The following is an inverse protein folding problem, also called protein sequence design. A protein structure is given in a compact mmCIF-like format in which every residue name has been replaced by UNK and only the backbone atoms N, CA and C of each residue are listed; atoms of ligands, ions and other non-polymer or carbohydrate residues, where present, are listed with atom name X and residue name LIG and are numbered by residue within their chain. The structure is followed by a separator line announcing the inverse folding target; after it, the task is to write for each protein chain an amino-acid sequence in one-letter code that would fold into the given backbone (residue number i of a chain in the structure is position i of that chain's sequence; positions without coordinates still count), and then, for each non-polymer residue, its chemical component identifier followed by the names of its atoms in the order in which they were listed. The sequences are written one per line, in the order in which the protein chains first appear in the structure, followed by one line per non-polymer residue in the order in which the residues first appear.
data_IF_013493542305
#
_entry.id   IF_013493542305
#
_cell.length_a   1.000
_cell.length_b   1.000
_cell.length_c   1.000
_cell.angle_alpha   90.00
_cell.angle_beta   90.00
_cell.angle_gamma   90.00
#
_symmetry.space_group_name_H-M   'P 1'
#
loop_
_entity.id
_entity.type
_entity.pdbx_description
1 polymer ?
#
# COMPACT_ATOMS: atom_id res chain seq x y z
N UNK A 1 9.70 16.16 -27.77
CA UNK A 1 8.82 15.32 -26.82
C UNK A 1 9.88 14.31 -25.91
N UNK A 2 9.04 14.82 -24.39
CA UNK A 2 10.03 14.77 -23.35
C UNK A 2 9.85 12.41 -23.31
N UNK A 3 10.98 12.40 -23.38
CA UNK A 3 11.05 10.34 -23.03
C UNK A 3 10.78 9.91 -21.72
N UNK A 4 10.70 10.91 -20.32
CA UNK A 4 10.66 10.49 -19.36
C UNK A 4 8.98 10.60 -19.41
N UNK A 5 7.88 11.32 -19.98
CA UNK A 5 7.03 11.58 -19.75
C UNK A 5 5.90 10.34 -20.58
N UNK A 6 6.71 10.24 -21.77
CA UNK A 6 6.17 8.64 -22.56
C UNK A 6 6.32 7.75 -21.82
N UNK A 7 7.73 7.38 -21.22
CA UNK A 7 7.65 6.12 -19.76
C UNK A 7 6.85 5.84 -18.80
N UNK A 8 6.53 7.14 -18.14
CA UNK A 8 5.40 7.22 -17.67
C UNK A 8 4.03 7.32 -17.48
N UNK A 9 3.43 7.39 -18.91
CA UNK A 9 2.19 7.01 -19.54
C UNK A 9 2.12 5.54 -19.84
N UNK A 10 3.57 4.95 -20.16
CA UNK A 10 3.30 3.39 -20.56
C UNK A 10 3.54 3.00 -19.37
N UNK A 11 3.99 2.84 -18.47
CA UNK A 11 3.64 2.40 -17.14
C UNK A 11 2.33 2.59 -16.37
N UNK A 12 1.88 3.68 -16.72
CA UNK A 12 0.70 3.86 -16.21
C UNK A 12 -0.15 3.06 -17.17
N UNK A 13 -0.49 3.10 -18.15
CA UNK A 13 -1.59 2.52 -18.74
C UNK A 13 -1.24 0.96 -18.54
N UNK A 14 0.21 0.40 -18.55
CA UNK A 14 0.58 -0.90 -17.83
C UNK A 14 -0.42 -1.73 -16.82
N UNK A 15 -0.30 -0.72 -15.95
CA UNK A 15 -0.98 -0.31 -14.30
C UNK A 15 -2.56 -0.81 -14.74
N UNK A 16 -3.07 0.07 -16.10
CA UNK A 16 -4.16 -0.10 -15.73
C UNK A 16 -5.28 -1.06 -16.47
N UNK A 17 -6.58 -1.62 -16.12
CA UNK A 17 -7.21 -2.56 -16.12
C UNK A 17 -6.91 -2.96 -17.41
N UNK A 18 -7.01 -4.52 -18.30
CA UNK A 18 -6.88 -4.86 -19.82
C UNK A 18 -7.46 -4.74 -20.47
N UNK A 19 -8.98 -4.72 -20.20
CA UNK A 19 -10.17 -3.88 -20.88
C UNK A 19 -9.63 -2.56 -21.73
N UNK A 20 -9.06 -1.10 -20.50
CA UNK A 20 -8.92 -0.13 -20.55
C UNK A 20 -7.48 0.26 -21.45
N UNK A 21 -6.42 -0.76 -21.53
CA UNK A 21 -5.04 -0.10 -21.76
C UNK A 21 -4.78 0.09 -22.62
N UNK A 22 -5.54 -0.15 -24.26
CA UNK A 22 -5.53 0.40 -25.21
C UNK A 22 -5.75 1.50 -25.50
N UNK A 23 -7.05 2.27 -25.31
CA UNK A 23 -7.34 3.27 -25.17
C UNK A 23 -6.86 4.35 -24.77
N UNK A 24 -6.56 3.79 -23.02
CA UNK A 24 -6.09 5.15 -22.08
C UNK A 24 -4.54 5.32 -22.48
N UNK A 25 -3.78 4.02 -23.03
CA UNK A 25 -2.46 4.78 -23.71
C UNK A 25 -2.32 5.52 -24.82
N UNK A 26 -3.34 5.69 -25.64
CA UNK A 26 -3.69 6.36 -27.09
C UNK A 26 -4.34 7.60 -26.47
N UNK A 27 -5.04 8.06 -25.38
CA UNK A 27 -5.72 9.21 -25.02
C UNK A 27 -4.04 9.72 -24.30
N UNK A 28 -3.55 9.07 -23.52
CA UNK A 28 -2.62 10.03 -22.71
C UNK A 28 -1.51 10.17 -23.76
N UNK A 29 -1.31 9.35 -24.52
CA UNK A 29 0.03 9.42 -25.50
C UNK A 29 -0.48 10.81 -26.62
N UNK A 30 -1.62 11.16 -27.33
CA UNK A 30 -2.65 12.40 -27.87
C UNK A 30 -2.50 13.31 -26.54
N UNK A 31 -2.64 13.47 -25.20
CA UNK A 31 -2.96 14.34 -24.29
C UNK A 31 -0.98 14.93 -24.26
N UNK A 32 -0.23 14.07 -23.86
CA UNK A 32 1.09 14.49 -24.03
C UNK A 32 1.47 15.00 -25.44
N UNK A 33 1.31 14.56 -26.55
CA UNK A 33 1.69 15.40 -27.59
C UNK A 33 0.97 16.68 -27.79
N UNK A 34 0.04 17.12 -27.80
CA UNK A 34 -1.22 18.17 -27.48
C UNK A 34 -0.86 19.44 -26.53
N UNK A 35 0.10 18.28 -25.54
CA UNK A 35 0.77 19.12 -24.49
C UNK A 35 1.24 20.72 -24.52
N UNK A 36 2.28 20.09 -25.83
CA UNK A 36 3.46 21.43 -26.20
C UNK A 36 2.60 22.23 -26.93
N UNK A 37 1.48 22.43 -27.80
CA UNK A 37 0.57 22.98 -27.78
C UNK A 37 -0.08 24.11 -27.52
N UNK A 38 0.00 23.89 -26.00
CA UNK A 38 -1.25 24.51 -24.98
C UNK A 38 -0.20 24.30 -23.82
N UNK A 39 0.58 24.71 -24.49
CA UNK A 39 2.13 25.67 -22.92
C UNK A 39 1.98 24.85 -21.52
N UNK A 40 1.15 23.67 -22.01
CA UNK A 40 1.40 22.39 -20.51
C UNK A 40 2.12 21.59 -20.33
N UNK A 41 2.79 21.49 -19.09
CA UNK A 41 4.32 20.58 -18.95
C UNK A 41 3.65 18.53 -19.14
N UNK A 42 4.09 18.24 -20.51
CA UNK A 42 4.23 17.27 -20.50
C UNK A 42 4.86 16.19 -19.01
N UNK A 43 5.19 16.37 -18.42
CA UNK A 43 5.50 15.69 -17.22
C UNK A 43 4.20 15.58 -16.30
N UNK A 44 3.60 17.16 -16.10
CA UNK A 44 2.37 17.03 -14.82
C UNK A 44 1.13 16.30 -15.81
N UNK A 45 1.38 16.19 -17.06
CA UNK A 45 0.19 14.98 -17.46
C UNK A 45 0.23 13.34 -17.81
N UNK A 46 1.72 13.79 -17.18
CA UNK A 46 2.32 11.61 -17.22
C UNK A 46 1.86 11.42 -16.56
N UNK A 47 2.06 12.35 -15.21
CA UNK A 47 1.82 12.21 -13.46
C UNK A 47 0.57 12.52 -13.20
N UNK A 48 -0.44 13.09 -13.67
CA UNK A 48 -1.71 12.98 -13.39
C UNK A 48 -2.18 11.19 -13.95
N UNK A 49 -1.68 10.94 -15.45
CA UNK A 49 -2.39 9.24 -16.22
C UNK A 49 -1.93 8.72 -15.02
N UNK A 50 -0.79 8.74 -14.38
CA UNK A 50 -0.21 8.03 -13.25
C UNK A 50 -1.25 7.65 -11.71
N UNK A 51 -1.18 9.21 -11.51
CA UNK A 51 -2.36 9.09 -10.29
C UNK A 51 -3.64 8.92 -11.07
N UNK A 52 -4.19 8.86 -11.84
CA UNK A 52 -5.54 8.96 -12.44
C UNK A 52 -5.91 6.98 -12.64
N UNK A 53 -4.75 6.40 -12.57
CA UNK A 53 -4.60 4.91 -12.68
C UNK A 53 -4.59 4.30 -10.88
N UNK A 54 -3.71 5.15 -10.14
CA UNK A 54 -3.47 4.53 -8.97
C UNK A 54 -5.08 5.09 -8.02
N UNK A 55 -5.36 6.27 -8.30
CA UNK A 55 -6.33 7.16 -7.13
C UNK A 55 -7.92 6.50 -7.85
N UNK A 56 -8.47 6.01 -9.35
CA UNK A 56 -9.52 6.02 -9.73
C UNK A 56 -8.96 4.52 -10.72
N UNK A 57 -8.78 3.34 -10.24
CA UNK A 57 -9.07 2.42 -11.33
C UNK A 57 -10.69 1.96 -11.18
N UNK A 58 -11.17 2.78 -12.46
CA UNK A 58 -12.54 2.77 -12.44
C UNK A 58 -12.95 1.21 -13.06
N UNK A 59 -14.02 0.85 -12.03
CA UNK A 59 -15.13 -0.19 -12.82
C UNK A 59 -15.87 0.42 -14.20
N UNK A 60 -15.99 -0.76 -14.91
CA UNK A 60 -16.87 -0.08 -15.97
C UNK A 60 -18.31 0.06 -15.72
N UNK A 61 -18.82 1.37 -15.30
CA UNK A 61 -20.33 1.72 -15.40
C UNK A 61 -20.77 2.22 -16.58
N UNK A 62 -20.80 1.11 -17.49
CA UNK A 62 -21.69 1.08 -18.71
C UNK A 62 -22.52 3.06 -19.19
N UNK A 63 -22.40 3.17 -19.61
CA UNK A 63 -23.16 4.81 -19.97
C UNK A 63 -24.50 4.42 -19.65
N UNK A 64 -24.68 5.25 -18.67
CA UNK A 64 -26.10 5.41 -18.26
C UNK A 64 -25.63 7.36 -17.75
N UNK A 65 -26.37 8.09 -18.20
CA UNK A 65 -25.51 9.49 -17.69
C UNK A 65 -26.71 9.33 -16.36
N UNK A 66 -25.74 10.26 -15.27
CA UNK A 66 -26.28 11.09 -14.69
C UNK A 66 -26.06 12.56 -14.46
N UNK A 67 -27.04 13.65 -15.00
CA UNK A 67 -26.64 14.95 -15.05
C UNK A 67 -27.05 15.13 -13.36
N UNK A 68 -25.85 14.42 -12.57
CA UNK A 68 -25.64 15.15 -11.05
C UNK A 68 -23.93 15.49 -11.14
N UNK A 69 -23.53 16.65 -10.57
CA UNK A 69 -22.17 17.05 -10.55
C UNK A 69 -21.69 16.02 -9.02
N UNK A 70 -21.26 15.07 -9.37
CA UNK A 70 -21.05 14.73 -7.67
C UNK A 70 -19.84 15.00 -7.65
N UNK A 71 -19.59 15.91 -6.67
CA UNK A 71 -17.95 16.59 -6.18
C UNK A 71 -17.13 15.34 -5.87
N UNK A 72 -16.06 15.53 -7.15
CA UNK A 72 -14.75 14.49 -7.34
C UNK A 72 -14.03 14.52 -5.60
N UNK A 73 -14.63 13.98 -5.18
CA UNK A 73 -14.36 13.48 -4.05
C UNK A 73 -12.94 12.95 -4.29
N UNK A 74 -11.72 12.98 -4.15
CA UNK A 74 -10.62 12.28 -4.30
C UNK A 74 -10.61 11.15 -3.55
N UNK A 75 -10.82 10.01 -4.06
CA UNK A 75 -10.60 9.02 -3.11
C UNK A 75 -9.47 8.59 -2.29
N UNK A 76 -9.37 9.25 -0.90
CA UNK A 76 -8.68 9.70 0.09
C UNK A 76 -7.81 8.66 0.24
N UNK A 77 -8.95 6.91 0.36
CA UNK A 77 -7.68 5.90 0.97
C UNK A 77 -6.78 6.20 0.16
N UNK A 78 -6.61 5.51 -1.48
CA UNK A 78 -5.20 5.69 -1.66
C UNK A 78 -4.31 6.74 -1.95
N UNK A 79 -4.39 7.97 -1.86
CA UNK A 79 -3.72 9.03 -0.92
C UNK A 79 -2.85 8.61 -0.03
N UNK A 80 -4.04 8.56 1.34
CA UNK A 80 -3.34 7.56 2.31
C UNK A 80 -2.46 6.55 2.35
N UNK A 81 -2.43 5.88 1.97
CA UNK A 81 -1.80 4.73 1.27
C UNK A 81 -0.27 4.74 0.66
N UNK A 82 -0.76 5.87 0.14
CA UNK A 82 0.52 6.21 -0.95
C UNK A 82 1.30 7.16 0.28
N UNK A 83 0.96 7.70 1.07
CA UNK A 83 1.50 8.52 1.98
C UNK A 83 2.41 7.37 3.23
N UNK A 84 1.27 6.55 3.86
CA UNK A 84 2.24 5.64 4.43
C UNK A 84 3.20 4.87 4.26
N UNK A 85 3.49 4.74 2.60
CA UNK A 85 4.45 3.40 2.15
C UNK A 85 5.29 4.72 1.72
N UNK A 86 5.11 5.93 1.35
CA UNK A 86 6.31 6.90 1.01
C UNK A 86 7.13 7.44 2.50
N UNK A 87 6.41 7.38 3.92
CA UNK A 87 6.89 7.62 5.19
C UNK A 87 7.62 6.51 5.30
N UNK A 88 7.40 5.12 5.35
CA UNK A 88 7.95 3.83 5.74
C UNK A 88 9.23 4.22 4.62
N UNK A 89 9.20 4.35 4.02
CA UNK A 89 10.23 4.25 2.56
C UNK A 89 11.44 5.31 3.29
N UNK A 90 10.76 6.45 3.48
CA UNK A 90 11.80 7.79 4.20
C UNK A 90 12.55 7.58 5.59
N UNK A 91 11.14 6.83 6.64
CA UNK A 91 12.18 6.56 7.56
C UNK A 91 13.09 5.22 7.82
N UNK A 92 12.61 4.49 6.89
CA UNK A 92 13.54 3.09 6.36
C UNK A 92 15.30 3.68 6.05
N UNK A 93 15.06 4.55 4.94
CA UNK A 93 16.35 5.52 4.29
C UNK A 93 16.86 5.90 5.59
N UNK A 94 16.53 6.73 6.33
CA UNK A 94 16.89 7.69 7.46
C UNK A 94 17.80 6.46 8.45
N UNK A 95 16.94 5.61 9.22
CA UNK A 95 17.56 4.49 9.96
C UNK A 95 18.81 3.89 9.67
N UNK A 96 18.99 3.68 8.34
CA UNK A 96 20.20 3.07 7.43
C UNK A 96 20.94 3.70 7.77
N UNK A 97 21.10 5.23 7.21
CA UNK A 97 21.99 6.85 7.43
C UNK A 97 22.69 6.46 8.65
N UNK A 98 21.70 6.61 9.67
CA UNK A 98 21.85 6.59 11.05
C UNK A 98 22.74 5.66 11.15
N UNK A 99 22.59 4.29 11.43
CA UNK A 99 23.43 3.57 11.46
C UNK A 99 24.41 3.63 10.91
N UNK A 100 25.21 4.43 10.20
CA UNK A 100 26.72 4.95 9.55
C UNK A 100 27.27 6.00 10.32
N UNK A 101 26.11 6.69 11.22
CA UNK A 101 26.77 7.83 11.82
C UNK A 101 26.52 7.94 13.36
N UNK A 102 27.40 7.09 14.01
CA UNK A 102 27.37 6.77 15.86
C UNK A 102 28.00 7.48 16.22
N UNK A 103 27.77 8.46 17.48
CA UNK A 103 27.88 9.89 18.23
C UNK A 103 28.09 10.98 18.41
N UNK A 104 26.80 11.37 17.57
CA UNK A 104 26.10 12.25 18.00
C UNK A 104 24.55 12.27 18.62
N UNK A 105 24.78 13.28 19.59
CA UNK A 105 23.39 14.02 20.32
C UNK A 105 22.32 14.01 19.07
N UNK A 106 22.51 15.13 17.95
CA UNK A 106 21.45 14.74 16.99
C UNK A 106 21.28 13.43 16.60
N UNK A 107 21.77 12.61 16.74
CA UNK A 107 21.47 10.82 16.22
C UNK A 107 19.92 10.58 17.31
N UNK A 108 20.09 10.99 18.52
CA UNK A 108 18.47 10.72 19.36
C UNK A 108 17.65 11.13 18.91
N UNK A 109 17.47 12.53 18.50
CA UNK A 109 16.66 13.51 17.47
C UNK A 109 15.67 12.99 16.42
N UNK A 110 16.88 12.29 15.31
CA UNK A 110 16.57 12.11 13.81
C UNK A 110 16.35 10.16 13.98
N UNK A 111 16.41 9.83 14.83
CA UNK A 111 16.44 8.48 15.62
C UNK A 111 14.96 8.04 15.84
N UNK A 112 14.41 9.49 16.68
CA UNK A 112 13.20 9.25 16.96
C UNK A 112 12.01 10.22 15.42
N UNK A 113 12.98 10.42 15.16
CA UNK A 113 11.97 11.50 13.45
C UNK A 113 11.59 10.41 12.64
N UNK A 114 12.88 8.88 12.42
CA UNK A 114 12.68 7.97 11.37
C UNK A 114 11.48 7.00 12.02
N UNK A 115 11.48 6.90 13.66
CA UNK A 115 10.66 6.13 13.96
C UNK A 115 8.97 6.85 14.05
N UNK A 116 8.96 7.81 13.97
CA UNK A 116 7.67 8.58 13.81
C UNK A 116 7.48 8.31 12.49
N UNK A 117 8.17 8.38 11.16
CA UNK A 117 7.96 8.28 10.27
C UNK A 117 7.75 6.47 9.78
N UNK A 118 8.15 5.46 10.17
CA UNK A 118 8.07 4.50 10.51
C UNK A 118 7.04 4.21 10.62
N UNK A 119 6.39 4.66 11.81
CA UNK A 119 4.99 4.13 12.58
C UNK A 119 4.18 4.83 12.84
N UNK A 120 4.49 6.11 12.70
CA UNK A 120 2.92 7.33 13.41
C UNK A 120 2.27 7.68 11.82
N UNK A 121 3.30 7.99 11.24
CA UNK A 121 2.60 8.27 9.86
C UNK A 121 1.77 7.40 9.06
N UNK A 122 2.49 6.33 9.03
CA UNK A 122 1.40 5.11 8.30
C UNK A 122 0.05 4.70 9.32
N UNK A 123 0.47 5.07 10.54
CA UNK A 123 -0.67 4.46 11.24
C UNK A 123 -1.71 5.56 11.59
N UNK A 124 -1.58 6.87 11.48
CA UNK A 124 -2.47 7.95 11.25
C UNK A 124 -3.41 7.78 9.60
N UNK A 125 -2.58 7.56 8.61
CA UNK A 125 -2.79 7.13 7.27
C UNK A 125 -4.29 5.89 7.62
N UNK A 126 -3.47 4.59 8.21
CA UNK A 126 -4.69 3.72 8.01
C UNK A 126 -6.02 4.22 9.15
N UNK A 127 -5.78 4.79 10.02
CA UNK A 127 -6.94 5.18 11.21
C UNK A 127 -7.60 6.11 10.20
N UNK A 128 -6.84 6.94 9.85
CA UNK A 128 -7.70 7.84 8.55
C UNK A 128 -8.87 7.33 7.33
N UNK A 129 -8.06 6.30 7.21
CA UNK A 129 -9.20 5.39 6.29
C UNK A 129 -10.09 4.25 6.12
N UNK A 130 -9.88 3.81 7.87
CA UNK A 130 -10.92 3.33 8.32
C UNK A 130 -12.29 3.61 8.23
N UNK A 131 -12.55 4.98 8.63
CA UNK A 131 -14.20 5.75 8.78
C UNK A 131 -14.64 5.93 6.97
N UNK A 132 -13.36 5.99 5.77
CA UNK A 132 -13.99 5.64 4.65
C UNK A 132 -14.50 4.42 4.48
N UNK A 133 -14.21 3.51 4.78
CA UNK A 133 -14.46 2.25 4.15
C UNK A 133 -16.10 1.80 3.99
N UNK A 134 -16.86 2.18 2.38
CA UNK A 134 -18.19 2.08 2.88
C UNK A 134 -18.53 0.90 2.96
N UNK A 135 -20.03 0.82 3.31
CA UNK A 135 -20.50 -0.48 4.01
C UNK A 135 -20.17 -0.84 5.23
N UNK A 136 -18.83 -0.08 5.75
CA UNK A 136 -19.16 -0.85 7.15
C UNK A 136 -19.39 -0.27 8.48
N UNK A 137 -20.00 -0.85 9.55
CA UNK A 137 -20.62 0.09 10.68
C UNK A 137 -19.82 0.90 11.37
N UNK A 138 -20.56 1.69 12.24
CA UNK A 138 -19.77 2.48 12.89
C UNK A 138 -19.19 1.72 14.17
N UNK A 139 -19.16 0.49 14.87
CA UNK A 139 -18.67 -0.50 15.67
C UNK A 139 -17.57 -1.03 14.75
N UNK A 140 -17.51 -1.42 13.90
CA UNK A 140 -16.65 -1.94 13.04
C UNK A 140 -15.82 -0.98 12.65
N UNK A 141 -16.28 0.36 12.33
CA UNK A 141 -14.58 1.37 12.21
C UNK A 141 -14.06 1.26 13.18
N UNK A 142 -14.56 2.02 14.68
CA UNK A 142 -14.26 2.21 15.82
C UNK A 142 -12.94 0.98 16.31
N UNK A 143 -13.67 -0.25 16.27
CA UNK A 143 -12.97 -1.40 16.32
C UNK A 143 -11.73 -1.40 15.54
N UNK A 144 -11.33 -1.25 13.94
CA UNK A 144 -10.59 -0.91 12.97
C UNK A 144 -9.55 0.27 13.39
N UNK A 145 -9.98 1.23 14.00
CA UNK A 145 -9.39 2.33 14.28
C UNK A 145 -8.38 1.87 15.55
N UNK A 146 -8.98 1.46 16.82
CA UNK A 146 -8.17 0.23 17.55
C UNK A 146 -7.07 -0.61 17.65
N UNK A 147 -7.90 -1.49 16.74
CA UNK A 147 -6.92 -2.39 16.10
C UNK A 147 -5.88 -2.12 15.08
N UNK A 148 -5.87 -1.14 14.25
CA UNK A 148 -4.30 -0.27 13.98
C UNK A 148 -3.35 0.42 14.77
N UNK A 149 -4.11 1.28 15.60
CA UNK A 149 -3.46 1.53 17.31
C UNK A 149 -2.49 0.34 17.56
N UNK A 150 -3.08 -0.59 18.12
CA UNK A 150 -2.65 -1.97 18.36
C UNK A 150 -1.38 -2.43 17.34
N UNK A 151 -1.79 -2.55 16.51
CA UNK A 151 -0.40 -2.95 15.17
C UNK A 151 0.19 -1.83 15.37
N UNK A 152 -0.10 -0.50 15.67
CA UNK A 152 0.96 0.04 15.12
C UNK A 152 2.47 0.01 16.66
N UNK A 153 1.45 0.32 17.69
CA UNK A 153 2.13 -0.30 19.14
C UNK A 153 3.17 -1.52 19.33
N UNK A 154 2.90 -2.92 18.52
CA UNK A 154 3.53 -4.17 18.46
C UNK A 154 4.24 -3.69 17.20
N UNK A 155 4.42 -2.99 16.09
CA UNK A 155 5.32 -2.62 15.33
C UNK A 155 6.49 -1.75 15.40
N UNK A 156 6.48 -0.60 16.80
CA UNK A 156 7.40 0.12 17.28
C UNK A 156 7.79 -0.39 18.63
N UNK A 157 7.08 -0.99 19.67
CA UNK A 157 7.61 -1.74 20.95
C UNK A 157 8.98 -1.85 20.28
N UNK A 158 9.32 -3.14 19.23
CA UNK A 158 11.02 -3.22 19.53
C UNK A 158 11.98 -2.37 19.27
N UNK A 159 11.27 -1.31 18.12
CA UNK A 159 12.08 -0.36 18.10
C UNK A 159 12.72 0.50 19.06
N UNK A 160 11.89 0.35 19.95
CA UNK A 160 11.78 1.23 21.58
C UNK A 160 13.02 0.50 22.47
N UNK A 161 13.10 -0.65 22.26
CA UNK A 161 13.68 -1.69 22.97
C UNK A 161 12.59 -2.63 24.30
N UNK A 162 11.15 -2.10 24.43
CA UNK A 162 9.50 -2.16 24.58
C UNK A 162 9.68 -3.82 24.53
N UNK A 163 9.92 -4.21 23.38
CA UNK A 163 9.97 -5.96 23.10
C UNK A 163 11.35 -6.35 22.34
N UNK A 164 11.26 -7.91 23.01
CA UNK A 164 12.58 -8.19 22.33
C UNK A 164 12.93 -8.50 20.93
N UNK A 165 11.65 -9.35 20.52
CA UNK A 165 11.56 -9.62 18.80
C UNK A 165 10.62 -8.76 17.76
N UNK A 166 11.73 -8.06 17.16
CA UNK A 166 11.43 -7.17 15.93
C UNK A 166 10.77 -7.50 15.52
N UNK A 167 10.90 -9.17 14.88
CA UNK A 167 9.99 -9.61 13.81
C UNK A 167 9.06 -10.35 13.63
N UNK A 168 8.73 -11.00 15.56
CA UNK A 168 7.53 -11.23 15.90
C UNK A 168 6.14 -10.34 15.61
N UNK A 169 6.85 -9.50 16.67
CA UNK A 169 5.57 -7.85 16.45
C UNK A 169 5.51 -7.34 15.26
N UNK A 170 6.62 -7.24 14.10
CA UNK A 170 6.44 -7.22 12.89
C UNK A 170 5.49 -8.20 11.99
N UNK A 171 5.46 -9.04 12.31
CA UNK A 171 4.30 -10.20 11.64
C UNK A 171 3.02 -10.19 12.17
N UNK A 172 2.64 -10.06 13.90
CA UNK A 172 1.40 -9.66 14.12
C UNK A 172 1.02 -8.26 13.76
N UNK A 173 1.74 -7.19 13.59
CA UNK A 173 1.32 -5.82 13.24
C UNK A 173 0.77 -5.83 12.02
N UNK A 174 1.80 -6.81 11.25
CA UNK A 174 0.74 -6.85 9.60
C UNK A 174 -0.29 -7.38 9.21
N UNK A 175 0.08 -9.03 9.92
CA UNK A 175 -1.43 -9.57 10.05
C UNK A 175 -2.75 -8.76 10.92
N UNK A 176 -2.73 -7.94 12.13
CA UNK A 176 -3.55 -7.79 12.32
C UNK A 176 -4.03 -6.52 11.89
N UNK A 177 -3.29 -5.73 10.94
CA UNK A 177 -3.31 -4.53 10.15
C UNK A 177 -4.22 -5.06 9.03
N UNK A 178 -4.31 -6.14 8.14
CA UNK A 178 -4.48 -6.66 6.84
C UNK A 178 -5.44 -7.30 7.37
N UNK A 179 -5.55 -7.96 8.41
CA UNK A 179 -6.98 -9.00 9.15
C UNK A 179 -8.33 -8.03 9.37
N UNK A 180 -7.82 -6.25 10.03
CA UNK A 180 -8.63 -5.35 10.64
C UNK A 180 -9.37 -5.13 8.87
N UNK A 181 -8.48 -4.74 8.35
CA UNK A 181 -8.90 -4.06 6.95
C UNK A 181 -9.62 -5.14 6.12
N UNK A 182 -9.80 -6.68 5.83
CA UNK A 182 -10.12 -7.84 5.66
C UNK A 182 -11.64 -7.82 6.30
N UNK A 183 -11.63 -7.51 7.42
CA UNK A 183 -12.56 -7.90 8.33
C UNK A 183 -13.63 -6.36 8.18
N UNK A 184 -13.11 -5.30 7.86
CA UNK A 184 -13.77 -3.96 7.68
C UNK A 184 -14.88 -4.52 5.95
N UNK A 185 -13.99 -5.16 4.84
CA UNK A 185 -14.50 -5.44 4.31
C UNK A 185 -15.29 -6.64 3.82
N UNK A 186 -15.64 -7.09 5.06
CA UNK A 186 -16.57 -8.29 5.62
C UNK A 186 -15.84 -9.53 4.28
N UNK A 187 -14.83 -9.57 4.05
CA UNK A 187 -14.16 -10.63 3.67
C UNK A 187 -13.53 -11.67 4.38
N UNK A 188 -13.35 -11.50 5.79
CA UNK A 188 -12.24 -12.37 6.77
C UNK A 188 -12.30 -13.58 6.48
N UNK A 189 -13.84 -14.09 6.49
CA UNK A 189 -13.44 -15.58 6.31
C UNK A 189 -13.22 -16.13 5.20
N UNK A 190 -13.10 -16.05 4.17
CA UNK A 190 -12.87 -16.12 2.55
C UNK A 190 -11.57 -15.90 2.05
N UNK A 191 -10.31 -15.14 3.23
CA UNK A 191 -9.49 -14.25 3.07
C UNK A 191 -8.25 -15.13 3.84
N UNK A 192 -8.59 -15.33 4.75
CA UNK A 192 -7.68 -15.89 6.04
C UNK A 192 -6.35 -16.19 5.43
N UNK A 193 -6.29 -16.91 4.46
CA UNK A 193 -4.78 -17.23 3.30
C UNK A 193 -3.91 -15.83 3.43
N UNK A 194 -4.28 -15.08 2.71
CA UNK A 194 -4.01 -13.63 2.95
C UNK A 194 -3.76 -13.04 4.36
N UNK A 195 -4.13 -13.59 5.05
CA UNK A 195 -3.72 -12.71 6.90
C UNK A 195 -2.70 -13.57 7.07
N UNK A 196 -2.34 -14.97 6.82
CA UNK A 196 -1.39 -15.19 7.40
C UNK A 196 -0.73 -15.62 6.68
N UNK A 197 0.03 -15.04 4.90
CA UNK A 197 0.72 -14.77 4.16
C UNK A 197 1.70 -13.70 4.47
N UNK A 198 1.82 -13.04 4.89
CA UNK A 198 2.46 -11.91 5.49
C UNK A 198 3.43 -12.21 6.63
N UNK A 199 2.64 -13.38 7.61
CA UNK A 199 3.37 -13.69 8.69
C UNK A 199 4.47 -14.57 8.64
N UNK A 200 3.66 -15.78 7.78
CA UNK A 200 4.82 -16.76 7.26
C UNK A 200 6.26 -16.08 6.35
N UNK A 201 5.88 -14.93 5.71
CA UNK A 201 6.89 -13.74 5.03
C UNK A 201 7.69 -13.97 6.08
N UNK A 202 7.51 -12.88 6.73
CA UNK A 202 8.31 -12.35 7.87
C UNK A 202 8.86 -13.64 8.98
N UNK A 203 8.38 -14.75 9.26
CA UNK A 203 8.85 -15.62 10.02
C UNK A 203 9.78 -16.38 8.97
N UNK A 204 9.99 -16.19 7.92
CA UNK A 204 10.56 -16.86 6.60
C UNK A 204 11.66 -16.15 5.99
N UNK A 205 11.39 -14.80 6.36
CA UNK A 205 12.59 -13.61 6.40
C UNK A 205 14.00 -13.98 8.15
N UNK A 206 12.87 -14.10 8.93
CA UNK A 206 13.86 -14.29 10.04
C UNK A 206 14.48 -15.23 10.39
N UNK A 207 14.05 -16.10 9.73
CA UNK A 207 15.01 -17.58 9.78
C UNK A 207 16.38 -17.37 8.38
N UNK A 208 16.01 -16.56 7.52
CA UNK A 208 17.26 -16.20 6.42
C UNK A 208 18.12 -15.49 6.94
N UNK A 209 17.63 -13.70 7.43
CA UNK A 209 18.21 -13.42 7.37
C UNK A 209 19.92 -13.73 8.27
N UNK A 210 19.61 -14.57 9.73
CA UNK A 210 20.58 -14.94 10.51
C UNK A 210 21.47 -15.82 9.41
N UNK A 211 21.27 -16.71 8.79
CA UNK A 211 21.89 -17.51 7.72
C UNK A 211 22.53 -16.60 6.99
N UNK A 212 22.04 -15.59 6.39
CA UNK A 212 22.85 -14.58 5.50
C UNK A 212 24.02 -14.28 6.20
N UNK A 213 23.56 -13.83 7.02
CA UNK A 213 25.38 -13.09 7.36
C UNK A 213 26.07 -13.63 8.19
N UNK A 214 25.84 -15.14 8.15
CA UNK A 214 27.06 -16.12 8.82
C UNK A 214 27.67 -16.62 7.62
N UNK A 215 27.73 -16.38 6.06
CA UNK A 215 27.95 -16.55 5.02
C UNK A 215 30.13 -15.98 5.58
N UNK A 216 30.91 -17.11 5.52
CA UNK A 216 31.94 -16.24 5.24
C UNK A 216 32.48 -15.75 4.03
N UNK A 217 33.18 -14.42 4.21
CA UNK A 217 33.84 -14.01 2.85
C UNK A 217 32.58 -13.34 1.84
N UNK A 218 31.50 -13.12 2.18
CA UNK A 218 30.80 -11.92 1.32
C UNK A 218 30.88 -10.72 1.68
N UNK A 219 30.89 -9.90 0.77
CA UNK A 219 30.94 -8.43 0.99
C UNK A 219 29.47 -7.51 1.76
N UNK A 220 29.96 -6.59 2.80
CA UNK A 220 29.23 -5.89 3.50
C UNK A 220 28.17 -5.13 3.07
N UNK A 221 28.71 -4.62 1.50
CA UNK A 221 27.20 -4.21 0.40
C UNK A 221 26.31 -4.88 0.08
N UNK A 222 26.55 -6.74 -0.32
CA UNK A 222 26.10 -7.63 -0.98
C UNK A 222 24.60 -8.25 0.86
N UNK A 223 25.50 -8.10 1.52
CA UNK A 223 24.98 -8.41 2.74
C UNK A 223 23.72 -7.43 3.38
N UNK A 224 24.38 -6.46 3.24
CA UNK A 224 23.29 -5.18 3.15
C UNK A 224 22.04 -4.99 3.02
N UNK A 225 22.43 -5.11 0.54
CA UNK A 225 21.43 -5.11 0.16
C UNK A 225 20.50 -6.33 0.37
N UNK A 226 21.28 -7.58 0.68
CA UNK A 226 20.23 -8.67 0.38
C UNK A 226 19.19 -8.67 2.13
N UNK A 227 19.38 -8.12 2.85
CA UNK A 227 18.96 -7.40 4.23
C UNK A 227 17.63 -6.66 4.15
N UNK A 228 18.47 -5.67 3.44
CA UNK A 228 17.23 -4.84 2.80
C UNK A 228 15.97 -5.81 1.57
N UNK A 229 16.21 -6.58 0.64
CA UNK A 229 15.81 -6.91 -0.01
C UNK A 229 14.67 -7.88 0.71
N UNK A 230 15.11 -8.87 1.93
CA UNK A 230 14.74 -9.34 2.79
C UNK A 230 13.34 -8.94 3.73
N UNK A 231 14.05 -7.91 3.92
CA UNK A 231 13.03 -6.82 5.21
C UNK A 231 11.65 -6.31 3.75
N UNK A 232 12.30 -6.10 2.84
CA UNK A 232 11.16 -5.89 2.11
C UNK A 232 10.01 -6.77 1.76
N UNK A 233 10.17 -8.10 1.89
CA UNK A 233 9.22 -9.14 1.31
C UNK A 233 7.94 -8.79 2.36
N UNK A 234 7.81 -8.63 3.50
CA UNK A 234 6.78 -9.28 3.89
C UNK A 234 5.63 -7.57 3.75
N UNK A 235 6.55 -6.29 2.83
CA UNK A 235 5.29 -5.26 2.10
C UNK A 235 5.15 -5.66 1.19
N UNK A 236 5.76 -6.15 0.43
CA UNK A 236 5.44 -6.51 -0.65
C UNK A 236 4.31 -7.67 -1.09
N UNK A 237 4.54 -8.63 -0.18
CA UNK A 237 3.43 -9.73 0.37
C UNK A 237 2.16 -8.86 0.61
N UNK A 238 2.14 -8.27 1.79
CA UNK A 238 0.79 -7.40 1.99
C UNK A 238 0.48 -6.75 0.82
N UNK A 239 0.97 -5.78 -0.59
CA UNK A 239 0.48 -4.89 -1.21
C UNK A 239 -0.03 -6.22 -2.39
N UNK A 240 0.72 -7.33 -2.40
CA UNK A 240 0.20 -8.06 -3.56
C UNK A 240 -1.60 -9.02 -2.55
N UNK A 241 -1.64 -8.88 -1.45
CA UNK A 241 -2.61 -9.82 -0.60
C UNK A 241 -3.50 -8.39 -0.67
N UNK A 242 -3.40 -7.28 -0.46
CA UNK A 242 -4.11 -6.25 -0.81
C UNK A 242 -4.67 -6.18 -2.49
N UNK A 243 -4.40 -6.10 -3.06
CA UNK A 243 -4.52 -6.30 -4.13
C UNK A 243 -5.47 -7.52 -4.92
N UNK A 244 -4.87 -8.79 -4.50
CA UNK A 244 -5.42 -9.52 -4.83
C UNK A 244 -6.91 -9.56 -4.00
N UNK A 245 -7.08 -9.24 -2.93
CA UNK A 245 -8.25 -8.53 -1.69
C UNK A 245 -9.22 -7.84 -2.78
N UNK A 246 -8.82 -6.96 -3.39
CA UNK A 246 -9.32 -5.26 -4.17
C UNK A 246 -9.80 -5.99 -5.52
N UNK A 247 -9.10 -7.15 -6.27
CA UNK A 247 -9.55 -7.58 -7.36
C UNK A 247 -10.82 -8.63 -7.96
N UNK A 248 -10.57 -9.18 -6.23
CA UNK A 248 -10.97 -10.31 -6.82
C UNK A 248 -13.20 -9.74 -6.53
N UNK A 249 -13.79 -10.36 -7.22
CA UNK A 249 -15.08 -10.20 -7.51
C UNK A 249 -15.86 -10.82 -6.15
N UNK A 250 -16.95 -9.69 -6.35
CA UNK A 250 -17.88 -10.36 -4.59
C UNK A 250 -18.55 -11.41 -4.89
N UNK A 251 -18.01 -13.08 -5.07
CA UNK A 251 -18.50 -14.07 -4.69
C UNK A 251 -20.15 -13.82 -3.96
N UNK A 252 -21.29 -13.75 -4.55
CA UNK A 252 -22.45 -13.36 -3.33
C UNK A 252 -23.11 -12.34 -4.20
N UNK A 253 -22.83 -11.44 -5.58
CA UNK A 253 -23.90 -10.57 -5.88
C UNK A 253 -24.61 -10.79 -6.85
N UNK A 254 -24.82 -13.00 -7.41
CA UNK A 254 -25.43 -13.67 -7.99
C UNK A 254 -26.49 -14.47 -7.29
N UNK A 255 -26.57 -14.28 -6.70
CA UNK A 255 -28.10 -15.11 -5.99
C UNK A 255 -29.11 -14.01 -5.42
N UNK A 256 -29.19 -13.22 -6.58
CA UNK A 256 -31.00 -12.39 -6.74
C UNK A 256 -31.70 -13.70 -7.39
N UNK A 257 -32.51 -13.69 -6.19
CA UNK A 257 -33.62 -14.45 -6.37
C UNK A 257 -34.37 -14.35 -7.43
N UNK A 258 -34.14 -14.76 -9.00
CA UNK A 258 -35.35 -15.48 -9.88
C UNK A 258 -36.49 -15.31 -9.33
N UNK A 259 -37.75 -14.02 -9.62
CA UNK A 259 -38.81 -13.74 -9.25
C UNK A 259 -39.40 -15.38 -9.86
N UNK A 260 -39.78 -15.85 -8.48
CA UNK A 260 -41.08 -17.01 -8.49
C UNK A 260 -42.16 -16.34 -9.12
N UNK A 261 -41.86 -16.84 -10.61
CA UNK A 261 -43.77 -16.22 -11.42
C UNK A 261 -44.62 -17.47 -10.66
N UNK A 262 -45.54 -17.28 -10.04
CA UNK A 262 -46.86 -17.73 -9.63
C UNK A 262 -47.43 -18.54 -11.15
N UNK A 263 -47.90 -19.93 -11.08
CA UNK A 263 -48.76 -20.73 -12.13
C UNK A 263 -49.88 -20.07 -11.73
#
# INVERSE_FOLDING_TARGET
MSRLAGRIVAVAAALSPAEQRGERRETWQADIRDATSLDLSPTRIALGALSTVVLHPSPRREARLPIAAQPHTIRTIPVLVAVAFLSVLAGGALIALLGRYSGSPSLVTAKWMALGLLSAVPALALMGAAPLVEGASRRARAIACVAFAVATFLFTAPLTGALRSTWICTALAAALALGTWLALRGRLRSSWLLIVAPAVATFAVELLVPATLTLPSTPVAVLTMAYWGLTLVPFAVVVACVRLAVGAPVAGAGREAGPSLPA
#
